data_IF_216823713101
#
_entry.id   IF_216823713101
#
_cell.length_a   1.000
_cell.length_b   1.000
_cell.length_c   1.000
_cell.angle_alpha   90.00
_cell.angle_beta   90.00
_cell.angle_gamma   90.00
#
_symmetry.space_group_name_H-M   'P 1'
#
loop_
_entity.id
_entity.type
_entity.pdbx_description
1 polymer ?
#
# COMPACT_ATOMS: atom_id res chain seq x y z
N UNK A 1 50.90 -17.38 14.57
CA UNK A 1 51.21 -16.22 13.38
C UNK A 1 49.66 -16.14 12.65
N UNK A 2 49.23 -17.24 12.36
CA UNK A 2 48.10 -17.56 11.22
C UNK A 2 46.88 -17.48 11.49
N UNK A 3 46.52 -17.57 13.05
CA UNK A 3 45.60 -17.03 13.63
C UNK A 3 45.08 -15.85 13.98
N UNK A 4 45.97 -14.97 14.20
CA UNK A 4 45.78 -13.70 14.19
C UNK A 4 45.69 -13.21 12.88
N UNK A 5 46.55 -13.18 11.63
CA UNK A 5 45.79 -12.98 10.39
C UNK A 5 44.33 -13.52 9.54
N UNK A 6 43.98 -14.54 10.04
CA UNK A 6 42.70 -15.25 9.68
C UNK A 6 41.51 -14.21 10.05
N UNK A 7 41.97 -13.87 11.75
CA UNK A 7 40.95 -12.91 12.17
C UNK A 7 40.82 -11.31 12.01
N UNK A 8 41.97 -11.01 11.45
CA UNK A 8 42.04 -9.88 11.04
C UNK A 8 41.71 -9.55 9.18
N UNK A 9 41.57 -10.99 8.64
CA UNK A 9 41.16 -10.94 7.23
C UNK A 9 39.58 -11.29 7.34
N UNK A 10 39.14 -11.94 8.46
CA UNK A 10 37.69 -11.83 8.48
C UNK A 10 36.76 -10.54 8.99
N UNK A 11 37.72 -9.59 10.05
CA UNK A 11 37.49 -8.34 10.64
C UNK A 11 37.53 -7.20 9.27
N UNK A 12 39.14 -7.90 8.27
CA UNK A 12 38.51 -7.08 7.23
C UNK A 12 37.70 -6.84 5.92
N UNK A 13 37.50 -8.08 5.99
CA UNK A 13 36.13 -8.66 5.19
C UNK A 13 34.54 -8.06 5.77
N UNK A 14 34.56 -7.89 6.60
CA UNK A 14 33.47 -7.65 7.55
C UNK A 14 33.15 -6.10 7.46
N UNK A 15 34.93 -5.24 7.56
CA UNK A 15 34.94 -3.70 7.67
C UNK A 15 34.49 -3.31 6.65
N UNK A 16 34.36 -4.01 5.32
CA UNK A 16 33.49 -3.73 3.66
C UNK A 16 32.29 -3.80 3.59
N UNK A 17 31.53 -4.87 4.32
CA UNK A 17 29.77 -4.78 4.41
C UNK A 17 29.20 -3.53 3.31
N UNK A 18 29.34 -2.45 4.69
CA UNK A 18 28.38 -1.51 4.96
C UNK A 18 28.75 -0.47 3.44
N UNK A 19 30.13 -0.51 3.33
CA UNK A 19 30.69 -0.21 2.22
C UNK A 19 30.10 -0.83 0.54
N UNK A 20 30.20 -1.97 0.34
CA UNK A 20 29.82 -2.57 -0.53
C UNK A 20 28.58 -2.49 -0.35
N UNK A 21 27.56 -2.49 0.35
CA UNK A 21 26.37 -2.30 0.27
C UNK A 21 25.53 -1.01 -0.43
N UNK A 22 26.60 0.52 -0.13
CA UNK A 22 26.24 1.49 -0.44
C UNK A 22 26.70 1.71 -1.40
N UNK A 23 27.62 0.96 -2.47
CA UNK A 23 28.66 1.09 -3.47
C UNK A 23 27.58 0.55 -4.52
N UNK A 24 26.81 -1.17 -3.63
CA UNK A 24 25.35 -1.62 -4.90
C UNK A 24 24.50 -0.27 -4.97
N UNK A 25 23.87 0.62 -4.04
CA UNK A 25 22.74 1.01 -3.63
C UNK A 25 23.31 2.26 -4.71
N UNK A 26 24.03 2.73 -5.24
CA UNK A 26 24.94 3.91 -6.11
C UNK A 26 24.71 3.50 -7.08
N UNK A 27 25.18 2.03 -7.16
CA UNK A 27 25.03 1.03 -8.66
C UNK A 27 23.93 1.28 -9.30
N UNK A 28 22.85 0.76 -8.01
CA UNK A 28 21.25 1.22 -8.61
C UNK A 28 20.34 1.98 -8.91
N UNK A 29 21.08 3.30 -8.53
CA UNK A 29 20.59 4.96 -8.94
C UNK A 29 21.21 5.11 -10.29
N UNK A 30 22.53 4.70 -10.62
CA UNK A 30 22.97 4.95 -11.71
C UNK A 30 22.55 3.85 -13.10
N UNK A 31 21.97 2.69 -12.98
CA UNK A 31 21.31 2.21 -13.37
C UNK A 31 19.93 2.50 -13.75
N UNK A 32 19.41 3.00 -12.70
CA UNK A 32 17.87 3.04 -12.79
C UNK A 32 17.85 4.99 -13.80
N UNK A 33 19.54 5.75 -13.35
CA UNK A 33 19.29 7.14 -14.90
C UNK A 33 19.67 6.62 -15.81
N UNK A 34 20.49 5.38 -16.27
CA UNK A 34 20.64 5.41 -17.86
C UNK A 34 19.55 4.41 -18.47
N UNK A 35 18.46 3.61 -17.33
CA UNK A 35 17.18 3.34 -17.93
C UNK A 35 15.96 4.48 -18.03
N UNK A 36 15.68 5.50 -17.22
CA UNK A 36 15.31 6.82 -17.24
C UNK A 36 15.57 7.78 -18.25
N UNK A 37 16.84 7.32 -19.00
CA UNK A 37 17.12 8.55 -20.53
C UNK A 37 16.84 7.58 -21.60
N UNK A 38 17.02 6.05 -21.86
CA UNK A 38 16.71 5.48 -22.56
C UNK A 38 15.13 5.56 -22.88
N UNK A 39 14.57 5.55 -21.96
CA UNK A 39 13.07 5.62 -21.98
C UNK A 39 12.74 6.74 -22.16
N UNK A 40 13.06 7.82 -21.79
CA UNK A 40 12.38 8.89 -21.98
C UNK A 40 13.23 9.52 -23.43
N UNK A 41 14.40 8.55 -24.07
CA UNK A 41 14.62 8.79 -25.57
C UNK A 41 13.28 8.40 -26.15
N UNK A 42 13.01 7.00 -26.24
CA UNK A 42 12.11 6.27 -26.94
C UNK A 42 10.34 6.95 -26.85
N UNK A 43 10.53 7.61 -25.55
CA UNK A 43 9.50 8.49 -25.73
C UNK A 43 9.27 10.04 -26.62
N UNK A 44 10.69 10.08 -26.60
CA UNK A 44 10.60 11.78 -27.61
C UNK A 44 10.56 11.09 -28.27
N UNK A 45 10.58 10.17 -28.62
CA UNK A 45 11.06 9.83 -30.78
C UNK A 45 9.45 9.37 -31.27
N UNK A 46 8.86 8.45 -30.35
CA UNK A 46 7.59 8.69 -29.99
C UNK A 46 6.45 9.90 -30.56
N UNK A 47 6.91 10.25 -29.45
CA UNK A 47 6.54 12.11 -29.90
C UNK A 47 6.48 12.59 -31.31
N UNK A 48 8.08 12.79 -31.47
CA UNK A 48 8.07 13.32 -32.69
C UNK A 48 7.62 12.76 -34.13
N UNK A 49 7.57 10.87 -34.05
CA UNK A 49 7.12 10.28 -34.80
C UNK A 49 5.33 10.75 -35.38
N UNK A 50 4.87 11.28 -33.76
CA UNK A 50 3.28 11.64 -33.85
C UNK A 50 3.03 12.43 -34.43
N UNK A 51 4.17 13.79 -34.14
CA UNK A 51 3.77 14.89 -34.77
C UNK A 51 4.40 14.83 -36.47
N UNK A 52 5.22 14.23 -36.57
CA UNK A 52 5.51 14.25 -38.01
C UNK A 52 4.75 14.10 -38.93
N UNK A 53 3.79 12.58 -37.95
CA UNK A 53 2.33 11.88 -38.56
C UNK A 53 1.86 12.95 -38.93
N UNK A 54 0.96 13.82 -38.06
CA UNK A 54 0.57 15.07 -37.78
C UNK A 54 0.63 16.17 -38.76
N UNK A 55 1.85 16.63 -38.85
CA UNK A 55 2.50 17.47 -39.66
C UNK A 55 2.26 16.61 -41.15
N UNK A 56 2.45 15.67 -41.32
CA UNK A 56 2.06 14.95 -43.03
C UNK A 56 0.87 15.13 -43.11
N UNK A 57 -0.01 15.24 -41.80
CA UNK A 57 -1.63 15.10 -42.32
C UNK A 57 -1.78 16.50 -42.22
N UNK A 58 -1.49 17.24 -41.53
CA UNK A 58 -1.52 19.09 -41.84
C UNK A 58 -0.86 19.11 -42.96
N UNK A 59 -0.02 18.83 -43.38
CA UNK A 59 0.77 19.47 -44.79
C UNK A 59 -0.21 19.25 -46.00
N UNK A 60 -0.66 17.47 -46.14
CA UNK A 60 -1.46 17.30 -46.86
C UNK A 60 -3.15 18.28 -47.04
N UNK A 61 -3.31 18.02 -45.43
CA UNK A 61 -4.18 19.00 -45.76
C UNK A 61 -4.55 20.60 -45.62
N UNK A 62 -3.52 21.52 -45.69
CA UNK A 62 -2.31 22.46 -46.14
C UNK A 62 -2.61 22.38 -47.78
N UNK A 63 -1.71 21.56 -48.40
CA UNK A 63 -1.58 21.12 -49.62
C UNK A 63 -3.00 21.38 -50.24
N UNK A 64 -3.88 20.37 -50.08
CA UNK A 64 -5.79 20.68 -50.07
C UNK A 64 -6.35 21.63 -50.01
N UNK A 65 -6.08 22.40 -49.51
CA UNK A 65 -6.38 23.81 -48.75
C UNK A 65 -5.37 25.01 -49.29
N UNK A 66 -3.96 24.99 -49.50
CA UNK A 66 -3.20 26.08 -51.11
C UNK A 66 -4.10 26.20 -52.18
N UNK A 67 -4.21 25.09 -52.66
CA UNK A 67 -4.83 25.01 -53.87
C UNK A 67 -5.96 25.96 -53.68
N UNK A 68 -7.07 25.70 -52.45
CA UNK A 68 -8.14 26.53 -52.27
C UNK A 68 -8.31 27.76 -51.85
N UNK A 69 -7.20 28.39 -51.42
CA UNK A 69 -6.95 29.60 -50.23
C UNK A 69 -5.52 30.17 -50.83
N UNK A 70 -5.05 30.67 -52.24
CA UNK A 70 -4.39 31.65 -52.39
C UNK A 70 -5.01 33.36 -51.59
N UNK A 71 -5.41 33.08 -50.92
CA UNK A 71 -6.22 34.06 -49.78
C UNK A 71 -6.24 33.82 -48.20
N UNK A 72 -5.30 34.42 -47.52
CA UNK A 72 -5.72 35.02 -46.16
C UNK A 72 -5.68 34.03 -45.32
N UNK A 73 -4.39 33.80 -44.21
CA UNK A 73 -4.16 34.55 -42.62
C UNK A 73 -4.87 33.48 -41.94
N UNK A 74 -4.32 32.40 -40.95
CA UNK A 74 -3.46 32.73 -39.78
C UNK A 74 -3.88 33.28 -38.47
N UNK A 75 -4.55 32.76 -37.65
CA UNK A 75 -4.74 32.75 -36.30
C UNK A 75 -5.03 31.76 -35.19
N UNK A 76 -3.97 30.81 -35.01
CA UNK A 76 -4.77 29.56 -33.96
C UNK A 76 -3.31 28.66 -33.65
N UNK A 77 -2.40 30.05 -33.38
CA UNK A 77 -1.09 29.53 -32.96
C UNK A 77 -0.77 30.14 -31.10
N UNK A 78 -1.55 30.54 -30.43
CA UNK A 78 -1.74 30.60 -29.04
C UNK A 78 -2.30 30.12 -27.73
N UNK A 79 -3.06 29.23 -28.15
CA UNK A 79 -3.62 28.45 -26.98
C UNK A 79 -3.32 26.86 -26.78
N UNK A 80 -2.35 26.62 -27.43
CA UNK A 80 -1.20 25.11 -26.98
C UNK A 80 -0.21 25.59 -26.43
N UNK A 81 0.27 26.42 -25.85
CA UNK A 81 1.66 26.76 -24.72
C UNK A 81 1.33 26.45 -23.44
N UNK A 82 0.49 26.03 -22.68
CA UNK A 82 0.15 26.11 -21.15
C UNK A 82 -0.11 25.00 -20.79
N UNK A 83 -0.09 23.92 -21.69
CA UNK A 83 -0.54 22.68 -21.15
C UNK A 83 0.75 21.26 -21.44
N UNK A 84 1.88 22.25 -22.17
CA UNK A 84 3.17 21.47 -22.42
C UNK A 84 4.42 21.54 -20.53
N UNK A 85 4.17 22.32 -19.98
CA UNK A 85 4.74 23.29 -18.33
C UNK A 85 4.63 21.81 -17.96
N UNK A 86 3.68 21.39 -17.43
CA UNK A 86 3.21 20.82 -16.11
C UNK A 86 3.51 19.38 -16.36
N UNK A 87 4.16 18.76 -17.54
CA UNK A 87 4.43 17.06 -17.84
C UNK A 87 6.16 16.93 -18.07
N UNK A 88 7.06 18.40 -18.13
CA UNK A 88 8.06 18.36 -17.94
C UNK A 88 8.28 18.26 -16.86
N UNK A 89 8.21 19.09 -15.83
CA UNK A 89 8.47 18.85 -14.30
C UNK A 89 8.95 17.79 -13.60
N UNK A 90 7.59 17.02 -13.88
CA UNK A 90 7.95 15.46 -13.16
C UNK A 90 8.51 14.90 -14.13
N UNK A 91 9.32 14.88 -15.16
CA UNK A 91 10.43 13.91 -15.82
C UNK A 91 11.47 14.51 -15.25
N UNK A 92 11.70 16.01 -14.80
CA UNK A 92 13.48 16.30 -14.88
C UNK A 92 12.93 16.17 -13.12
N UNK A 93 12.47 16.57 -12.40
CA UNK A 93 12.27 15.79 -10.78
C UNK A 93 12.33 14.52 -10.79
N UNK A 94 12.27 13.52 -11.23
CA UNK A 94 12.87 12.06 -11.15
C UNK A 94 14.62 11.92 -11.84
N UNK A 95 14.94 12.56 -12.77
CA UNK A 95 16.29 12.66 -13.15
C UNK A 95 17.02 12.93 -12.26
N UNK A 96 17.08 14.24 -11.69
CA UNK A 96 17.59 14.92 -10.84
C UNK A 96 17.43 14.38 -9.46
N UNK A 97 16.47 13.53 -9.02
CA UNK A 97 16.17 12.60 -7.69
C UNK A 97 17.52 11.72 -7.95
N UNK A 98 17.37 10.80 -9.00
CA UNK A 98 18.08 9.73 -9.34
C UNK A 98 19.69 10.02 -9.15
N UNK A 99 19.56 11.08 -10.00
CA UNK A 99 21.13 11.55 -10.16
C UNK A 99 21.90 12.02 -8.86
N UNK A 100 21.05 12.62 -8.12
CA UNK A 100 21.42 12.73 -6.50
C UNK A 100 21.61 11.59 -5.92
N UNK A 101 20.39 10.85 -5.59
CA UNK A 101 20.45 9.97 -4.83
C UNK A 101 21.52 9.02 -4.24
N UNK A 102 22.65 8.22 -5.56
CA UNK A 102 23.82 8.08 -5.10
C UNK A 102 24.37 8.76 -4.06
N UNK A 103 24.92 9.87 -5.04
CA UNK A 103 26.37 10.63 -4.47
C UNK A 103 25.66 10.97 -2.77
N UNK A 104 24.50 11.02 -2.90
CA UNK A 104 23.66 11.78 -1.03
C UNK A 104 23.96 10.70 -0.06
N UNK A 105 23.63 9.34 -0.43
CA UNK A 105 23.78 8.07 0.30
C UNK A 105 25.15 7.96 0.60
N UNK A 106 25.88 8.33 -0.31
CA UNK A 106 27.97 8.13 -0.28
C UNK A 106 28.05 9.14 0.76
N UNK A 107 28.01 10.65 0.26
CA UNK A 107 28.52 11.70 0.97
C UNK A 107 27.76 11.62 2.56
N UNK A 108 26.70 11.08 2.89
CA UNK A 108 26.17 10.78 4.29
C UNK A 108 27.35 9.65 5.32
N UNK A 109 27.58 8.51 4.00
CA UNK A 109 28.21 7.66 4.72
C UNK A 109 29.75 8.17 4.68
N UNK A 110 30.75 8.47 4.04
CA UNK A 110 31.52 9.20 4.00
C UNK A 110 31.96 10.11 5.03
N UNK A 111 30.55 10.86 5.53
CA UNK A 111 30.99 11.59 6.30
C UNK A 111 30.71 11.09 8.00
N UNK A 112 29.80 10.13 7.89
CA UNK A 112 29.77 9.45 9.44
C UNK A 112 30.89 8.57 9.50
N UNK A 113 31.38 7.97 8.32
CA UNK A 113 32.73 6.84 8.31
C UNK A 113 33.85 8.22 8.86
N UNK A 114 33.99 9.03 8.57
CA UNK A 114 35.16 10.13 8.86
C UNK A 114 34.98 10.34 10.66
N UNK A 115 33.77 10.56 11.17
CA UNK A 115 33.71 10.37 12.60
C UNK A 115 34.03 9.40 13.23
N UNK A 116 33.79 8.47 12.85
CA UNK A 116 33.56 7.26 13.71
C UNK A 116 34.75 5.94 13.44
N UNK A 117 35.35 6.13 12.06
CA UNK A 117 36.13 5.20 11.62
C UNK A 117 35.65 3.80 10.85
N UNK A 118 36.73 3.23 11.10
CA UNK A 118 36.49 1.51 10.26
C UNK A 118 35.29 0.71 11.30
N UNK A 119 35.26 1.20 12.37
CA UNK A 119 34.23 0.51 13.20
C UNK A 119 32.62 0.85 12.26
N UNK A 120 32.13 2.10 11.78
CA UNK A 120 31.39 2.38 11.42
C UNK A 120 31.06 1.35 9.90
N UNK A 121 32.35 1.53 9.51
CA UNK A 121 31.83 0.58 8.37
C UNK A 121 31.80 -0.62 8.08
N UNK A 122 32.21 -1.59 9.48
CA UNK A 122 31.64 -2.77 9.40
C UNK A 122 30.01 -3.11 9.37
N UNK A 123 29.58 -1.66 10.07
CA UNK A 123 27.85 -2.01 10.24
C UNK A 123 27.36 -2.41 11.33
N UNK A 124 26.34 -2.41 11.86
CA UNK A 124 25.31 -3.18 12.65
C UNK A 124 24.62 -4.13 11.61
N UNK A 125 24.16 -5.47 12.29
CA UNK A 125 23.51 -6.37 11.53
C UNK A 125 21.93 -5.69 11.15
N UNK A 126 21.73 -4.93 12.28
CA UNK A 126 20.08 -3.83 12.10
C UNK A 126 20.52 -2.90 10.73
N UNK A 127 21.23 -2.27 10.46
CA UNK A 127 21.95 -1.39 9.33
C UNK A 127 22.16 -2.21 7.60
N UNK A 128 23.01 -3.37 8.14
CA UNK A 128 22.78 -4.37 7.24
C UNK A 128 21.40 -4.53 6.43
N UNK A 129 20.74 -5.08 7.08
CA UNK A 129 19.50 -5.70 6.99
C UNK A 129 18.40 -4.46 6.21
N UNK A 130 19.01 -3.24 7.00
CA UNK A 130 17.60 -1.92 6.11
C UNK A 130 18.03 -1.75 5.11
N UNK A 131 19.41 -1.36 5.13
CA UNK A 131 20.19 -1.20 3.42
C UNK A 131 20.20 -2.05 2.59
N UNK A 132 20.00 -3.82 2.76
CA UNK A 132 19.82 -4.47 2.05
C UNK A 132 18.11 -4.71 1.74
N UNK A 133 17.81 -4.43 2.42
CA UNK A 133 16.27 -4.30 2.18
C UNK A 133 15.55 -3.16 1.21
N UNK A 134 16.43 -1.95 1.48
CA UNK A 134 16.50 -0.61 0.26
C UNK A 134 16.85 -0.69 -1.37
N UNK A 135 18.28 -2.17 -1.50
CA UNK A 135 18.74 -2.52 -2.48
C UNK A 135 17.51 -3.32 -3.37
N UNK A 136 16.78 -4.31 -2.54
CA UNK A 136 15.76 -5.20 -2.69
C UNK A 136 14.68 -4.75 -3.32
N UNK A 137 14.41 -3.66 -2.72
CA UNK A 137 12.86 -2.96 -3.42
C UNK A 137 13.33 -2.29 -4.54
N UNK A 138 14.46 -1.51 -4.17
CA UNK A 138 14.89 -0.26 -5.61
C UNK A 138 15.05 -1.36 -7.01
N UNK A 139 15.80 -2.28 -6.49
CA UNK A 139 15.96 -2.98 -7.82
C UNK A 139 14.98 -4.16 -7.89
N UNK A 140 13.99 -4.36 -7.38
CA UNK A 140 13.00 -5.53 -8.00
C UNK A 140 12.10 -4.45 -8.45
N UNK A 141 12.24 -3.24 -8.07
CA UNK A 141 11.33 -2.04 -8.96
C UNK A 141 11.79 -1.57 -10.30
N UNK A 142 13.02 -0.95 -10.77
CA UNK A 142 13.38 -1.43 -12.10
C UNK A 142 13.52 -2.53 -12.87
N UNK A 143 13.24 -3.74 -11.63
CA UNK A 143 13.29 -5.01 -13.30
C UNK A 143 12.36 -5.12 -13.23
N UNK A 144 11.02 -4.73 -12.40
CA UNK A 144 9.61 -4.86 -12.90
C UNK A 144 9.51 -4.20 -13.74
N UNK A 145 9.75 -2.80 -13.77
CA UNK A 145 9.45 -2.09 -14.93
C UNK A 145 10.37 -1.81 -16.45
N UNK A 146 11.07 -3.19 -16.20
CA UNK A 146 12.19 -3.14 -17.29
C UNK A 146 11.04 -4.74 -18.15
N UNK A 147 10.54 -5.21 -17.48
CA UNK A 147 9.54 -6.39 -17.66
C UNK A 147 8.57 -6.02 -18.42
N UNK A 148 7.57 -5.35 -17.43
CA UNK A 148 6.51 -4.88 -17.78
C UNK A 148 6.78 -3.70 -19.14
N UNK A 149 8.43 -3.49 -19.53
CA UNK A 149 8.12 -2.09 -20.60
C UNK A 149 8.92 -3.71 -22.03
N UNK A 150 9.02 -4.22 -21.73
CA UNK A 150 9.75 -5.42 -22.80
C UNK A 150 8.36 -6.24 -23.34
N UNK A 151 7.60 -6.09 -22.25
CA UNK A 151 5.84 -7.20 -22.24
C UNK A 151 5.27 -6.19 -23.32
N UNK A 152 4.83 -4.94 -22.67
CA UNK A 152 3.79 -4.25 -22.77
C UNK A 152 4.12 -3.60 -24.40
N UNK A 153 5.64 -3.34 -24.75
CA UNK A 153 5.95 -2.31 -25.66
C UNK A 153 5.48 -0.70 -25.01
N UNK A 154 5.00 -1.00 -23.52
CA UNK A 154 4.91 0.89 -23.59
C UNK A 154 6.12 1.14 -22.49
N UNK A 155 5.94 2.80 -22.19
CA UNK A 155 7.07 3.17 -21.98
C UNK A 155 6.75 2.81 -20.15
N UNK A 156 8.05 2.68 -18.95
CA UNK A 156 7.73 1.92 -17.78
C UNK A 156 6.92 3.61 -16.92
N UNK A 157 6.18 3.05 -16.19
CA UNK A 157 6.03 4.27 -14.90
C UNK A 157 6.82 5.14 -14.24
N UNK A 158 7.25 5.97 -14.71
CA UNK A 158 8.07 6.87 -14.34
C UNK A 158 7.97 7.41 -12.73
N UNK A 159 6.63 7.39 -12.32
CA UNK A 159 6.00 7.89 -10.95
C UNK A 159 6.43 6.52 -9.94
N UNK A 160 6.59 5.56 -10.09
CA UNK A 160 6.78 4.01 -9.87
C UNK A 160 8.26 4.31 -9.22
N UNK A 161 8.63 4.61 -10.66
CA UNK A 161 10.37 4.80 -9.95
C UNK A 161 11.02 5.66 -8.90
N UNK A 162 10.23 7.10 -9.80
CA UNK A 162 10.54 8.02 -8.55
C UNK A 162 10.15 7.74 -7.11
N UNK A 163 9.03 7.01 -6.30
CA UNK A 163 8.42 7.12 -5.22
C UNK A 163 9.65 6.02 -4.85
N UNK A 164 9.96 4.71 -5.76
CA UNK A 164 11.00 3.62 -5.06
C UNK A 164 12.70 4.34 -4.71
N UNK A 165 12.86 5.34 -5.91
CA UNK A 165 14.34 6.14 -5.88
C UNK A 165 14.05 6.78 -4.28
N UNK A 166 12.92 7.90 -3.97
CA UNK A 166 13.53 8.28 -2.54
C UNK A 166 13.30 7.76 -1.30
N UNK A 167 11.55 6.74 -1.49
CA UNK A 167 12.33 5.82 -0.51
C UNK A 167 13.38 5.22 -0.17
N UNK A 168 13.70 4.41 -1.40
CA UNK A 168 15.47 3.77 -1.19
C UNK A 168 16.52 4.77 -0.50
N UNK A 169 16.30 5.90 -0.81
CA UNK A 169 17.45 6.93 -0.89
C UNK A 169 17.05 7.23 1.06
N UNK A 170 15.92 7.24 1.08
CA UNK A 170 15.56 7.84 2.23
C UNK A 170 16.01 7.14 3.89
N UNK A 171 15.39 6.20 2.69
CA UNK A 171 15.81 4.43 3.78
C UNK A 171 17.31 4.17 4.21
N UNK A 172 18.05 4.41 3.00
CA UNK A 172 19.47 4.30 3.02
C UNK A 172 19.85 5.18 4.30
N UNK A 173 19.53 6.58 4.08
CA UNK A 173 20.04 7.54 5.01
C UNK A 173 19.63 7.34 6.00
N UNK A 174 18.16 7.15 6.62
CA UNK A 174 17.91 6.81 8.09
C UNK A 174 18.72 5.73 8.74
N UNK A 175 18.86 4.29 7.75
CA UNK A 175 20.00 3.59 8.14
C UNK A 175 20.99 4.27 8.62
N UNK A 176 21.43 4.83 7.87
CA UNK A 176 23.11 5.21 8.22
C UNK A 176 23.43 6.21 9.64
N UNK A 177 22.35 6.79 9.88
CA UNK A 177 21.82 7.63 11.19
C UNK A 177 21.68 7.31 12.12
N UNK A 178 20.50 5.93 12.08
CA UNK A 178 20.38 4.89 13.18
C UNK A 178 21.30 4.08 13.87
N UNK A 179 22.30 4.37 12.84
CA UNK A 179 23.24 3.08 13.28
C UNK A 179 24.49 3.84 13.93
N UNK A 180 24.59 5.07 12.96
CA UNK A 180 25.65 6.34 13.62
C UNK A 180 24.84 6.35 15.36
N UNK A 181 23.74 6.79 15.68
CA UNK A 181 23.34 7.20 17.21
C UNK A 181 23.29 5.39 17.92
N UNK A 182 23.03 4.33 17.70
CA UNK A 182 23.56 3.29 18.34
C UNK A 182 24.82 3.13 18.84
N UNK A 183 26.00 3.61 18.07
CA UNK A 183 27.22 3.69 17.97
C UNK A 183 27.69 4.32 19.39
N UNK A 184 27.04 5.45 19.09
CA UNK A 184 26.99 6.63 20.08
C UNK A 184 26.14 6.12 21.58
N UNK A 185 25.82 5.46 21.73
CA UNK A 185 24.97 4.76 22.50
C UNK A 185 26.05 4.15 23.27
N UNK A 186 26.77 2.98 22.43
CA UNK A 186 27.37 1.95 22.92
C UNK A 186 28.42 2.62 23.42
N UNK A 187 29.21 3.67 22.81
CA UNK A 187 30.00 3.95 23.64
C UNK A 187 30.71 3.78 24.96
N UNK A 188 31.63 3.34 25.10
CA UNK A 188 32.54 2.78 26.21
C UNK A 188 32.20 4.27 27.52
N UNK A 189 31.35 4.39 28.55
CA UNK A 189 31.30 5.52 29.41
C UNK A 189 33.30 5.02 30.29
N UNK A 190 33.93 5.87 30.12
CA UNK A 190 35.43 5.90 30.41
C UNK A 190 35.08 5.88 31.73
N UNK A 191 34.99 4.71 32.79
CA UNK A 191 34.32 4.52 34.19
C UNK A 191 35.82 4.84 35.18
N UNK A 192 37.01 5.05 34.48
CA UNK A 192 38.38 5.45 35.24
C UNK A 192 37.75 6.78 35.46
N UNK A 193 37.24 7.78 35.04
CA UNK A 193 36.92 9.20 35.29
C UNK A 193 36.12 9.86 36.75
N UNK A 194 35.54 8.40 37.60
CA UNK A 194 35.58 8.88 39.01
C UNK A 194 36.13 8.26 39.61
N UNK A 195 36.60 9.81 40.65
CA UNK A 195 37.24 9.91 41.74
C UNK A 195 37.15 8.56 42.77
N UNK A 196 38.19 7.76 42.88
CA UNK A 196 38.06 7.35 44.14
C UNK A 196 37.22 7.45 45.22
N UNK A 197 36.70 6.70 45.93
CA UNK A 197 36.07 6.64 47.45
C UNK A 197 37.25 6.65 48.39
N UNK A 198 37.45 7.82 48.67
CA UNK A 198 38.43 8.48 49.96
C UNK A 198 38.42 7.34 51.41
N UNK A 199 39.13 7.13 51.84
CA UNK A 199 39.67 6.24 52.78
C UNK A 199 38.55 6.97 54.02
N UNK A 200 37.74 6.39 54.44
CA UNK A 200 37.20 7.42 55.81
C UNK A 200 38.05 6.35 57.17
N UNK A 201 37.92 7.38 57.97
CA UNK A 201 38.63 6.23 59.37
C UNK A 201 37.91 5.73 60.02
N UNK A 202 38.23 4.86 60.53
CA UNK A 202 37.71 3.70 61.11
C UNK A 202 36.81 4.12 62.85
N UNK A 203 36.07 3.90 62.99
CA UNK A 203 35.75 3.69 64.40
C UNK A 203 34.75 2.30 64.38
N UNK A 204 35.21 1.63 65.78
CA UNK A 204 35.09 -0.01 65.90
C UNK A 204 33.11 0.41 66.96
N UNK A 205 32.87 -0.70 66.78
CA UNK A 205 31.67 -1.53 67.62
C UNK A 205 30.85 -2.86 67.35
N UNK A 206 31.33 -3.31 68.75
CA UNK A 206 30.75 -4.72 68.25
C UNK A 206 29.71 -5.16 67.87
N UNK A 207 29.69 -6.66 67.35
CA UNK A 207 28.29 -7.54 67.79
C UNK A 207 27.01 -7.46 67.28
N UNK A 208 26.57 -8.83 66.73
CA UNK A 208 25.34 -9.78 66.98
C UNK A 208 24.22 -9.17 65.79
N UNK A 209 24.42 -9.77 64.70
CA UNK A 209 23.08 -11.38 64.56
C UNK A 209 22.76 -11.20 63.37
N UNK A 210 22.60 -12.37 62.89
CA UNK A 210 22.41 -13.17 62.01
C UNK A 210 21.95 -13.29 60.72
N UNK A 211 22.19 -13.77 59.60
CA UNK A 211 22.21 -13.87 58.03
C UNK A 211 20.65 -14.17 57.61
N UNK A 212 19.64 -12.98 56.38
CA UNK A 212 18.76 -14.11 56.25
C UNK A 212 18.65 -13.77 54.75
N UNK A 213 19.07 -15.12 54.06
CA UNK A 213 19.11 -14.83 52.40
C UNK A 213 17.94 -14.25 51.86
N UNK A 214 17.86 -12.88 51.56
CA UNK A 214 16.86 -12.67 50.67
C UNK A 214 16.86 -12.93 49.22
N UNK A 215 16.23 -13.56 48.76
CA UNK A 215 16.04 -14.60 47.38
C UNK A 215 16.02 -13.72 45.69
N UNK A 216 16.34 -14.28 44.88
CA UNK A 216 16.66 -13.36 43.91
C UNK A 216 15.37 -12.93 43.01
N UNK A 217 15.40 -11.09 42.94
CA UNK A 217 14.05 -10.57 42.46
C UNK A 217 14.54 -11.37 41.04
N UNK A 218 13.09 -12.00 40.21
CA UNK A 218 12.82 -12.56 38.92
C UNK A 218 12.71 -11.40 38.19
N UNK A 219 13.54 -11.67 37.35
CA UNK A 219 13.46 -10.50 36.15
C UNK A 219 12.77 -11.03 35.06
N UNK A 220 11.55 -10.32 34.97
CA UNK A 220 10.22 -10.47 34.08
C UNK A 220 11.21 -10.07 33.04
N UNK A 221 11.66 -11.26 32.04
CA UNK A 221 12.13 -11.14 30.68
C UNK A 221 11.18 -10.93 29.50
N UNK A 222 10.78 -9.55 29.43
CA UNK A 222 10.08 -8.67 28.38
C UNK A 222 10.81 -8.96 27.21
N UNK A 223 10.04 -10.14 26.70
CA UNK A 223 10.68 -10.34 25.32
C UNK A 223 9.69 -8.99 24.41
N UNK A 224 9.90 -7.95 23.59
CA UNK A 224 9.48 -7.44 22.95
C UNK A 224 8.61 -8.73 21.44
N UNK A 225 7.69 -9.11 21.59
CA UNK A 225 7.49 -9.96 20.28
C UNK A 225 7.26 -9.08 19.03
N UNK A 226 8.03 -9.37 18.17
CA UNK A 226 8.56 -8.17 16.70
C UNK A 226 7.32 -8.73 15.42
N UNK A 227 6.29 -8.08 16.31
CA UNK A 227 4.96 -7.95 15.47
C UNK A 227 4.30 -6.52 14.99
N UNK A 228 5.08 -5.45 15.16
CA UNK A 228 4.26 -4.10 14.94
C UNK A 228 4.99 -2.57 14.44
N UNK A 229 5.80 -3.14 13.05
CA UNK A 229 6.33 -2.35 12.70
C UNK A 229 5.94 -2.08 10.71
N UNK A 230 4.85 -1.48 11.02
CA UNK A 230 4.08 -0.87 9.65
C UNK A 230 2.86 0.43 10.20
N UNK A 231 3.23 0.82 11.05
CA UNK A 231 2.69 2.34 10.82
C UNK A 231 3.08 3.32 11.30
N UNK A 232 3.16 4.26 10.58
CA UNK A 232 3.67 5.84 10.74
C UNK A 232 3.95 6.15 9.15
N UNK A 233 2.83 6.94 8.82
CA UNK A 233 2.94 8.82 7.98
C UNK A 233 1.50 8.84 7.94
N UNK A 234 1.10 9.79 8.18
CA UNK A 234 1.08 11.14 7.76
C UNK A 234 0.45 12.00 9.43
N UNK A 235 1.27 13.04 9.44
CA UNK A 235 1.02 14.17 10.12
C UNK A 235 1.66 15.53 9.29
N UNK A 236 0.86 16.23 8.36
CA UNK A 236 0.97 16.95 7.72
C UNK A 236 1.41 18.26 8.18
N UNK A 237 2.19 19.27 8.32
CA UNK A 237 1.75 20.88 9.07
C UNK A 237 1.80 20.89 7.21
N UNK A 238 0.42 22.42 7.47
CA UNK A 238 0.76 23.45 6.54
C UNK A 238 -0.17 24.93 7.77
N UNK A 239 0.22 25.84 7.42
CA UNK A 239 0.33 26.78 8.00
C UNK A 239 -0.30 28.23 7.12
N UNK A 240 -1.13 28.61 7.12
CA UNK A 240 -1.98 29.93 6.53
C UNK A 240 -2.77 29.66 5.11
N UNK A 241 -3.70 30.60 5.35
CA UNK A 241 -4.04 32.04 5.21
C UNK A 241 -5.40 32.35 5.05
N UNK A 242 -5.83 33.25 5.58
CA UNK A 242 -6.96 33.97 5.24
C UNK A 242 -8.94 33.79 5.23
N UNK A 243 -9.93 33.93 6.07
CA UNK A 243 -10.37 35.08 5.98
C UNK A 243 -11.97 35.21 7.00
N UNK A 244 -11.96 35.86 7.33
CA UNK A 244 -13.13 36.59 8.20
C UNK A 244 -14.37 36.31 7.66
N UNK A 245 -15.23 35.72 8.46
CA UNK A 245 -16.85 36.26 8.62
C UNK A 245 -17.43 35.33 10.08
N UNK A 246 -18.16 36.62 11.04
CA UNK A 246 -18.69 36.15 12.52
C UNK A 246 -20.01 36.28 11.57
N UNK A 247 -21.22 35.17 12.28
CA UNK A 247 -22.20 35.91 12.96
C UNK A 247 -22.98 34.63 13.76
N UNK A 248 -22.94 34.74 15.63
CA UNK A 248 -23.84 34.32 16.14
C UNK A 248 -25.17 33.20 16.21
N UNK A 249 -25.72 32.52 17.41
CA UNK A 249 -26.19 31.30 17.32
C UNK A 249 -27.85 31.82 18.11
N UNK A 250 -28.36 30.41 18.03
CA UNK A 250 -29.43 30.20 18.53
C UNK A 250 -29.79 28.80 19.33
N UNK A 251 -29.76 28.54 20.27
CA UNK A 251 -30.27 27.40 21.17
C UNK A 251 -32.08 27.68 21.73
N UNK A 252 -32.16 26.85 22.98
CA UNK A 252 -33.09 25.70 22.48
C UNK A 252 -34.80 25.46 23.45
N UNK A 253 -35.80 24.54 22.78
CA UNK A 253 -36.81 24.15 23.76
C UNK A 253 -37.28 22.64 23.44
N UNK A 254 -37.82 22.12 24.23
CA UNK A 254 -38.17 22.05 25.55
C UNK A 254 -38.57 20.50 25.97
N UNK A 255 -38.09 19.87 27.34
CA UNK A 255 -38.63 19.05 28.31
C UNK A 255 -40.45 18.59 27.65
N UNK A 256 -40.63 17.30 28.23
CA UNK A 256 -41.76 16.83 28.69
C UNK A 256 -41.49 15.32 29.36
N UNK A 257 -41.11 14.34 29.92
CA UNK A 257 -41.90 14.20 31.44
C UNK A 257 -42.85 12.77 31.62
N UNK A 258 -42.41 11.89 32.57
CA UNK A 258 -43.51 10.50 33.16
C UNK A 258 -43.59 9.54 32.58
N UNK A 259 -43.62 8.10 33.39
CA UNK A 259 -43.60 7.93 34.39
C UNK A 259 -43.09 6.40 34.60
N UNK A 260 -43.10 6.17 35.77
CA UNK A 260 -42.81 4.40 36.23
C UNK A 260 -43.89 3.75 36.21
N UNK A 261 -44.26 2.10 36.42
CA UNK A 261 -43.83 1.07 37.52
C UNK A 261 -43.95 -0.27 37.51
N UNK A 262 -42.88 -0.59 38.32
CA UNK A 262 -42.85 -1.81 38.36
C UNK A 262 -43.94 -2.79 38.98
N UNK A 263 -44.21 -4.09 38.80
CA UNK A 263 -44.18 -5.06 40.00
C UNK A 263 -44.66 -6.46 39.40
N UNK A 264 -43.50 -7.92 40.10
CA UNK A 264 -43.98 -8.97 40.58
C UNK A 264 -44.67 -9.99 40.15
N UNK A 265 -44.80 -11.13 40.12
CA UNK A 265 -44.94 -12.21 40.95
C UNK A 265 -44.64 -13.43 40.53
N UNK A 266 -44.00 -14.52 41.39
CA UNK A 266 -43.81 -16.12 41.06
C UNK A 266 -45.13 -16.26 41.25
N UNK A 267 -44.73 -17.83 42.41
CA UNK A 267 -44.26 -19.15 41.34
C UNK A 267 -44.67 -20.13 41.78
N UNK A 268 -44.32 -21.50 41.51
CA UNK A 268 -45.13 -22.65 42.11
C UNK A 268 -44.53 -23.82 41.03
N UNK A 269 -44.22 -25.23 40.82
CA UNK A 269 -44.18 -26.64 41.41
C UNK A 269 -45.05 -27.20 41.13
N UNK A 270 -45.41 -28.51 41.10
CA UNK A 270 -45.00 -29.70 41.91
C UNK A 270 -45.00 -31.06 40.53
N UNK A 271 -43.95 -31.98 40.58
CA UNK A 271 -44.77 -33.70 41.08
C UNK A 271 -44.89 -34.52 39.91
N UNK A 272 -43.35 -34.77 39.52
CA UNK A 272 -43.41 -36.55 40.13
C UNK A 272 -44.08 -37.33 39.12
N UNK A 273 -43.84 -38.98 38.48
CA UNK A 273 -43.02 -39.54 38.80
C UNK A 273 -42.76 -40.93 37.80
N UNK A 274 -41.81 -42.08 37.98
CA UNK A 274 -41.32 -43.11 37.39
C UNK A 274 -42.28 -43.68 37.00
N UNK A 275 -41.30 -44.93 35.30
CA UNK A 275 -40.88 -45.76 35.74
C UNK A 275 -40.04 -46.28 34.95
N UNK A 276 -39.12 -46.97 34.34
CA UNK A 276 -38.61 -48.38 33.95
C UNK A 276 -38.91 -48.94 32.03
N UNK A 277 -38.04 -48.65 31.48
CA UNK A 277 -37.62 -50.11 30.31
C UNK A 277 -36.32 -49.88 29.45
N UNK A 278 -35.07 -51.04 29.41
CA UNK A 278 -34.03 -51.12 28.73
C UNK A 278 -34.86 -51.84 28.07
N UNK A 279 -33.79 -51.15 26.59
CA UNK A 279 -33.85 -51.71 25.22
C UNK A 279 -32.75 -50.75 24.03
N UNK A 280 -31.91 -51.72 23.71
CA UNK A 280 -30.90 -51.04 22.11
C UNK A 280 -31.22 -51.84 21.70
N UNK A 281 -30.57 -51.82 20.34
CA UNK A 281 -30.54 -50.97 19.43
C UNK A 281 -31.17 -51.46 17.41
N UNK A 282 -31.51 -50.55 17.05
CA UNK A 282 -31.32 -50.37 15.54
C UNK A 282 -31.60 -49.33 14.59
N UNK A 283 -31.37 -48.64 14.48
CA UNK A 283 -31.52 -47.95 12.73
C UNK A 283 -32.86 -48.08 12.09
N UNK A 284 -33.16 -46.97 12.16
CA UNK A 284 -34.02 -46.04 10.34
C UNK A 284 -34.99 -45.01 11.16
N UNK A 285 -35.06 -43.43 10.92
CA UNK A 285 -35.75 -42.63 10.97
C UNK A 285 -34.72 -41.44 10.35
N UNK A 286 -35.18 -40.97 9.00
CA UNK A 286 -36.06 -39.92 8.76
C UNK A 286 -36.12 -38.67 9.60
N UNK A 287 -35.58 -37.91 8.94
CA UNK A 287 -35.72 -36.13 8.98
C UNK A 287 -36.23 -35.63 10.09
N UNK A 288 -35.73 -34.93 10.45
CA UNK A 288 -36.24 -33.47 11.28
C UNK A 288 -35.20 -32.40 10.84
N UNK A 289 -36.03 -31.38 10.23
CA UNK A 289 -34.99 -30.55 10.30
C UNK A 289 -34.59 -29.19 11.25
N UNK A 290 -33.67 -28.67 10.97
CA UNK A 290 -33.13 -27.82 11.42
C UNK A 290 -32.19 -27.45 10.65
N UNK A 291 -32.24 -25.96 10.07
CA UNK A 291 -31.73 -25.29 9.13
C UNK A 291 -30.66 -24.44 9.73
N UNK A 292 -28.80 -25.27 9.88
CA UNK A 292 -28.00 -25.36 10.35
C UNK A 292 -27.20 -25.12 9.01
N UNK A 293 -26.59 -24.30 8.91
CA UNK A 293 -25.53 -23.91 8.01
C UNK A 293 -24.54 -24.86 7.87
N UNK A 294 -24.13 -25.84 7.48
CA UNK A 294 -23.23 -27.02 7.07
C UNK A 294 -21.84 -26.25 7.46
N UNK A 295 -21.30 -26.05 8.63
CA UNK A 295 -20.18 -26.24 9.15
C UNK A 295 -19.19 -27.39 9.30
N UNK A 296 -19.07 -27.37 7.89
CA UNK A 296 -17.70 -28.53 7.41
C UNK A 296 -17.94 -28.75 5.76
N UNK A 297 -17.11 -28.18 5.32
CA UNK A 297 -16.65 -28.57 4.30
C UNK A 297 -14.90 -27.48 3.78
N UNK A 298 -14.06 -28.39 3.38
CA UNK A 298 -12.45 -28.08 2.73
C UNK A 298 -12.23 -26.61 3.06
N UNK A 299 -10.88 -26.29 3.83
CA UNK A 299 -10.16 -25.41 3.41
C UNK A 299 -9.02 -25.36 2.09
N UNK A 300 -9.87 -24.88 1.65
CA UNK A 300 -9.46 -24.28 0.11
C UNK A 300 -8.70 -22.48 0.19
N UNK A 301 -7.71 -23.07 0.00
CA UNK A 301 -6.50 -21.53 -0.37
C UNK A 301 -7.73 -20.24 -1.10
N UNK A 302 -8.63 -19.23 -0.79
CA UNK A 302 -9.19 -18.45 -1.17
C UNK A 302 -8.49 -17.34 0.03
N UNK A 303 -7.79 -16.30 -1.10
CA UNK A 303 -7.86 -15.35 -0.33
C UNK A 303 -9.24 -14.44 -0.03
N UNK A 304 -10.48 -14.56 -0.35
CA UNK A 304 -11.72 -14.11 -0.47
C UNK A 304 -12.34 -14.36 1.41
N UNK A 305 -12.98 -13.63 2.26
CA UNK A 305 -13.68 -14.00 2.90
C UNK A 305 -14.96 -15.67 2.34
N UNK A 306 -14.95 -16.39 3.16
CA UNK A 306 -16.39 -16.89 2.67
C UNK A 306 -17.63 -16.55 2.52
N UNK A 307 -18.01 -15.29 3.05
CA UNK A 307 -19.22 -14.75 2.32
C UNK A 307 -18.91 -13.85 1.02
N UNK A 308 -17.36 -13.28 1.14
CA UNK A 308 -17.32 -12.74 -0.06
C UNK A 308 -17.66 -14.05 -1.15
N UNK A 309 -16.90 -14.97 -1.21
CA UNK A 309 -17.02 -16.05 -1.50
C UNK A 309 -18.12 -16.43 -2.06
N UNK A 310 -19.60 -16.56 -1.31
CA UNK A 310 -20.52 -16.78 -1.57
C UNK A 310 -21.63 -15.66 -2.35
N UNK A 311 -20.81 -14.25 -2.21
CA UNK A 311 -21.45 -13.73 -3.03
C UNK A 311 -20.75 -13.73 -4.61
N UNK A 312 -20.03 -14.23 -4.88
CA UNK A 312 -19.32 -14.42 -5.90
C UNK A 312 -20.21 -15.56 -6.84
N UNK A 313 -20.21 -16.42 -5.78
CA UNK A 313 -21.05 -17.30 -6.46
C UNK A 313 -23.09 -17.42 -6.99
N UNK A 314 -23.32 -16.29 -5.86
CA UNK A 314 -24.78 -15.90 -5.82
C UNK A 314 -25.47 -15.08 -6.64
N UNK A 315 -26.32 -15.11 -6.87
CA UNK A 315 -26.85 -13.46 -7.61
C UNK A 315 -28.20 -12.44 -6.44
N UNK A 316 -28.08 -13.27 -5.03
CA UNK A 316 -28.66 -12.47 -4.11
C UNK A 316 -28.14 -11.37 -3.81
N UNK A 317 -29.00 -10.45 -2.87
CA UNK A 317 -28.80 -9.16 -2.30
C UNK A 317 -27.57 -9.11 -1.28
N UNK A 318 -27.09 -8.04 -1.06
CA UNK A 318 -26.44 -8.09 0.17
C UNK A 318 -27.23 -8.57 1.43
N UNK A 319 -27.23 -9.09 2.50
CA UNK A 319 -27.74 -9.08 3.81
C UNK A 319 -28.16 -8.04 4.50
N UNK A 320 -29.50 -8.20 4.67
CA UNK A 320 -29.40 -7.14 5.18
C UNK A 320 -28.72 -6.31 6.56
N UNK A 321 -28.39 -6.98 7.70
CA UNK A 321 -27.81 -6.87 8.34
C UNK A 321 -26.04 -6.33 8.34
N UNK A 322 -25.87 -6.56 6.72
CA UNK A 322 -24.31 -6.30 6.48
C UNK A 322 -24.55 -5.12 5.45
N UNK A 323 -26.00 -5.01 4.85
CA UNK A 323 -26.16 -3.51 4.04
C UNK A 323 -26.55 -2.66 5.10
N UNK A 324 -26.80 -2.62 7.02
CA UNK A 324 -27.28 -1.63 8.21
C UNK A 324 -26.15 -1.81 9.15
N UNK A 325 -25.36 -2.43 9.11
CA UNK A 325 -24.33 -2.14 9.41
C UNK A 325 -22.68 -2.18 9.19
N UNK A 326 -22.69 -2.50 7.75
CA UNK A 326 -21.52 -2.46 6.87
C UNK A 326 -20.73 -3.73 8.01
N UNK A 327 -20.47 -4.33 8.71
CA UNK A 327 -19.97 -4.96 9.09
C UNK A 327 -20.35 -6.65 8.68
N UNK A 328 -18.84 -7.48 8.13
CA UNK A 328 -19.38 -8.95 7.18
C UNK A 328 -19.54 -9.59 8.64
N UNK A 329 -20.76 -10.56 7.97
CA UNK A 329 -21.42 -11.70 9.41
C UNK A 329 -20.47 -12.65 9.47
N UNK A 330 -19.33 -13.27 8.40
CA UNK A 330 -18.64 -14.05 8.52
C UNK A 330 -17.19 -13.84 9.35
N UNK A 331 -16.38 -12.93 9.03
CA UNK A 331 -15.03 -12.23 9.26
C UNK A 331 -15.31 -11.20 10.14
N UNK A 332 -16.40 -10.42 10.02
CA UNK A 332 -16.63 -9.72 11.27
C UNK A 332 -15.65 -7.95 10.61
N UNK A 333 -15.00 -8.18 9.96
CA UNK A 333 -14.76 -7.13 9.18
C UNK A 333 -15.46 -6.16 9.09
N UNK A 334 -15.22 -4.63 9.22
CA UNK A 334 -15.79 -3.21 8.84
C UNK A 334 -15.64 -3.42 7.48
N UNK A 335 -16.66 -3.11 6.48
CA UNK A 335 -16.05 -3.22 4.79
C UNK A 335 -16.30 -2.10 4.42
N UNK A 336 -17.24 -1.12 5.16
CA UNK A 336 -17.63 0.57 5.09
C UNK A 336 -18.75 1.33 5.84
N UNK A 337 -19.48 2.37 5.85
CA UNK A 337 -20.14 3.08 6.80
C UNK A 337 -21.14 3.40 5.90
N UNK A 338 -22.17 2.86 6.16
CA UNK A 338 -23.41 2.65 5.54
C UNK A 338 -24.10 4.43 5.45
N UNK A 339 -23.77 5.13 5.92
CA UNK A 339 -24.05 6.49 5.78
C UNK A 339 -22.87 7.04 4.41
N UNK A 340 -21.66 6.96 4.86
CA UNK A 340 -21.13 7.53 3.52
C UNK A 340 -21.45 6.76 2.23
N UNK A 341 -21.66 5.31 2.11
CA UNK A 341 -22.52 4.76 1.27
C UNK A 341 -23.43 5.24 0.59
N UNK A 342 -23.92 5.95 1.56
CA UNK A 342 -26.19 6.26 1.49
C UNK A 342 -25.46 7.83 0.14
N UNK A 343 -24.59 8.30 1.54
CA UNK A 343 -24.36 9.90 0.50
C UNK A 343 -23.57 9.72 -0.71
N UNK A 344 -22.64 8.82 -0.90
CA UNK A 344 -21.52 8.65 -1.88
C UNK A 344 -21.97 8.36 -3.53
N UNK A 345 -23.03 7.32 -2.96
CA UNK A 345 -23.53 6.45 -4.37
C UNK A 345 -22.14 5.38 -4.62
N UNK A 346 -23.14 4.76 -5.55
CA UNK A 346 -22.38 3.43 -6.29
C UNK A 346 -20.90 4.43 -6.84
N UNK A 347 -19.53 4.02 -7.17
CA UNK A 347 -18.88 4.09 -8.03
C UNK A 347 -18.69 4.44 -9.29
N UNK A 348 -18.48 5.24 -10.17
CA UNK A 348 -18.68 5.31 -11.57
C UNK A 348 -16.98 5.28 -12.08
N UNK A 349 -16.99 4.35 -12.92
CA UNK A 349 -15.80 4.22 -14.02
C UNK A 349 -16.00 4.40 -15.37
N UNK A 350 -15.53 5.17 -16.44
CA UNK A 350 -15.64 5.61 -17.30
C UNK A 350 -14.12 5.05 -18.03
N UNK A 351 -14.98 4.56 -19.39
CA UNK A 351 -14.21 3.33 -20.32
C UNK A 351 -14.03 4.05 -21.76
N UNK A 352 -12.79 3.80 -22.42
CA UNK A 352 -12.98 4.16 -23.46
C UNK A 352 -12.55 2.75 -24.57
N UNK A 353 -14.00 2.67 -25.49
CA UNK A 353 -14.07 1.84 -26.60
C UNK A 353 -13.74 2.20 -27.54
N UNK A 354 -12.14 1.77 -28.43
CA UNK A 354 -11.86 1.83 -29.70
C UNK A 354 -12.69 1.43 -30.66
N UNK A 355 -13.01 1.05 -31.89
CA UNK A 355 -14.00 0.21 -32.74
C UNK A 355 -13.72 0.90 -33.86
N UNK A 356 -12.88 -0.22 -34.09
CA UNK A 356 -12.54 -0.02 -36.06
C UNK A 356 -13.48 -0.49 -36.98
N UNK A 357 -13.97 0.43 -37.78
CA UNK A 357 -15.18 0.25 -38.93
C UNK A 357 -14.25 0.57 -40.12
N UNK A 358 -14.57 0.10 -41.37
CA UNK A 358 -14.34 0.28 -43.05
C UNK A 358 -14.85 1.47 -43.07
N UNK A 359 -14.17 2.78 -43.30
CA UNK A 359 -15.18 3.71 -44.50
C UNK A 359 -15.56 3.28 -45.64
N UNK A 360 -16.81 3.00 -45.99
CA UNK A 360 -17.76 2.48 -46.53
C UNK A 360 -17.31 3.79 -48.24
N UNK A 361 -16.58 4.79 -48.37
CA UNK A 361 -16.03 5.38 -49.22
C UNK A 361 -14.61 5.67 -49.24
N UNK A 362 -13.83 5.33 -48.43
CA UNK A 362 -11.99 5.61 -48.85
C UNK A 362 -11.86 3.84 -48.55
N UNK A 363 -12.08 2.74 -48.25
CA UNK A 363 -11.74 1.32 -47.53
C UNK A 363 -10.90 1.41 -46.63
N UNK A 364 -10.78 2.65 -46.03
CA UNK A 364 -9.50 2.50 -44.84
C UNK A 364 -10.43 2.70 -43.69
N UNK A 365 -9.53 2.04 -42.49
CA UNK A 365 -10.02 1.83 -41.13
C UNK A 365 -10.33 2.99 -40.38
N UNK A 366 -11.51 3.14 -39.99
CA UNK A 366 -11.66 4.72 -39.39
C UNK A 366 -11.66 4.35 -37.76
N UNK A 367 -11.30 4.87 -36.99
CA UNK A 367 -11.27 4.66 -35.59
C UNK A 367 -12.36 5.61 -34.39
N UNK A 368 -13.18 5.15 -34.47
CA UNK A 368 -14.24 5.52 -33.52
C UNK A 368 -14.24 5.23 -32.09
N UNK A 369 -14.03 6.23 -31.33
CA UNK A 369 -13.82 6.26 -29.79
C UNK A 369 -14.89 6.66 -29.34
N UNK A 370 -15.99 5.48 -28.67
CA UNK A 370 -16.75 5.76 -27.89
C UNK A 370 -16.09 5.75 -26.02
N UNK A 371 -17.18 6.26 -25.46
CA UNK A 371 -17.17 6.58 -23.94
C UNK A 371 -18.23 5.63 -23.26
N UNK A 372 -18.21 4.80 -22.94
CA UNK A 372 -18.89 4.00 -21.78
C UNK A 372 -18.81 4.15 -20.45
N UNK A 373 -19.67 4.39 -19.55
CA UNK A 373 -19.82 4.91 -18.06
C UNK A 373 -20.30 3.35 -17.01
N UNK A 374 -19.72 2.56 -16.25
CA UNK A 374 -19.93 1.63 -15.54
C UNK A 374 -20.06 2.28 -13.78
N UNK A 375 -21.08 1.72 -13.24
CA UNK A 375 -20.99 1.88 -11.92
C UNK A 375 -21.04 0.48 -11.63
N UNK A 376 -19.87 0.37 -10.14
CA UNK A 376 -19.58 -0.46 -9.43
C UNK A 376 -20.37 -0.52 -8.06
N UNK A 377 -21.69 -1.42 -7.96
CA UNK A 377 -22.29 -1.25 -6.57
C UNK A 377 -21.37 -1.63 -5.22
N UNK A 378 -21.74 -1.50 -4.09
CA UNK A 378 -21.52 -2.15 -2.79
C UNK A 378 -21.86 -3.73 -3.25
N UNK A 379 -22.09 -4.13 -3.99
CA UNK A 379 -21.90 -5.70 -3.70
C UNK A 379 -20.83 -6.02 -4.51
N UNK A 380 -20.34 -5.39 -5.28
CA UNK A 380 -19.27 -5.12 -5.74
C UNK A 380 -17.53 -5.79 -5.12
N UNK A 381 -17.98 -4.43 -3.78
CA UNK A 381 -16.87 -4.42 -2.98
C UNK A 381 -17.02 -5.53 -1.89
N UNK A 382 -17.89 -5.88 -1.92
CA UNK A 382 -18.12 -7.30 -0.56
C UNK A 382 -17.62 -8.11 -1.39
N UNK A 383 -18.39 -8.60 -2.32
CA UNK A 383 -17.64 -9.93 -3.23
C UNK A 383 -16.04 -9.93 -3.42
N UNK A 384 -15.38 -8.73 -3.15
CA UNK A 384 -13.54 -8.41 -2.97
C UNK A 384 -13.35 -8.57 -1.97
N UNK A 385 -13.75 -8.29 -0.52
CA UNK A 385 -13.10 -8.30 0.30
C UNK A 385 -12.71 -9.84 0.85
N UNK A 386 -11.48 -9.48 1.72
CA UNK A 386 -10.37 -10.54 2.04
C UNK A 386 -10.73 -10.77 3.69
N UNK A 387 -10.75 -11.74 4.15
CA UNK A 387 -10.18 -11.91 5.50
C UNK A 387 -8.89 -11.03 5.99
N UNK A 388 -9.27 -10.57 7.26
CA UNK A 388 -8.59 -9.49 8.52
C UNK A 388 -8.99 -7.88 7.42
N UNK A 389 -9.22 -7.89 5.90
CA UNK A 389 -9.70 -6.53 5.79
C UNK A 389 -9.45 -6.49 4.59
N UNK A 390 -9.36 -4.87 3.73
CA UNK A 390 -8.98 -5.01 2.35
C UNK A 390 -9.90 -5.94 1.55
N UNK A 391 -9.05 -5.68 0.08
CA UNK A 391 -10.19 -5.99 -0.76
C UNK A 391 -8.98 -6.99 -1.90
N UNK A 392 -8.91 -7.72 -2.77
CA UNK A 392 -8.91 -8.63 -3.93
C UNK A 392 -9.70 -8.76 -5.09
N UNK A 393 -8.80 -8.09 -5.99
CA UNK A 393 -9.81 -8.09 -7.40
C UNK A 393 -10.81 -9.52 -7.82
N UNK A 394 -12.08 -8.93 -7.90
CA UNK A 394 -12.46 -10.47 -8.05
C UNK A 394 -12.52 -10.94 -10.24
N UNK A 395 -12.42 -9.61 -10.65
CA UNK A 395 -12.04 -10.01 -11.99
C UNK A 395 -11.10 -9.98 -12.44
N UNK A 396 -10.03 -9.86 -11.79
CA UNK A 396 -8.34 -10.69 -11.75
C UNK A 396 -8.81 -12.20 -11.80
N UNK A 397 -9.01 -12.49 -10.35
CA UNK A 397 -9.38 -14.12 -10.32
C UNK A 397 -10.51 -14.75 -11.29
N UNK A 398 -11.11 -14.11 -11.94
CA UNK A 398 -11.86 -14.71 -13.17
C UNK A 398 -11.21 -14.50 -14.03
N UNK A 399 -10.30 -13.83 -14.96
CA UNK A 399 -9.74 -13.31 -15.94
C UNK A 399 -8.05 -13.17 -15.89
N UNK A 400 -7.50 -13.75 -14.55
CA UNK A 400 -6.17 -13.25 -15.19
C UNK A 400 -6.00 -14.33 -14.12
N UNK A 401 -4.31 -14.57 -14.56
CA UNK A 401 -3.56 -15.97 -13.73
C UNK A 401 -3.26 -15.49 -12.03
N UNK A 402 -3.29 -14.00 -11.94
CA UNK A 402 -3.02 -13.75 -10.46
C UNK A 402 -4.08 -12.50 -10.17
N UNK A 403 -3.96 -12.43 -8.81
CA UNK A 403 -5.11 -12.04 -7.98
C UNK A 403 -4.14 -10.74 -7.45
N UNK A 404 -5.02 -9.21 -7.82
CA UNK A 404 -4.38 -7.96 -7.36
C UNK A 404 -5.03 -8.34 -6.21
N UNK A 405 -4.19 -7.58 -5.08
CA UNK A 405 -4.82 -6.93 -3.29
C UNK A 405 -4.61 -5.58 -3.62
N UNK A 406 -5.76 -5.03 -2.94
CA UNK A 406 -6.29 -3.82 -2.58
C UNK A 406 -6.30 -3.38 -1.15
N UNK A 407 -5.41 -2.25 -0.58
CA UNK A 407 -5.54 -1.80 0.22
C UNK A 407 -7.28 -1.48 1.48
N UNK A 408 -7.75 -0.53 0.29
CA UNK A 408 -8.94 0.28 0.47
C UNK A 408 -9.63 0.29 -1.15
N UNK A 409 -10.99 0.88 -1.27
CA UNK A 409 -12.22 0.54 -2.15
C UNK A 409 -11.51 1.43 -3.21
N UNK A 410 -11.31 2.70 -2.78
CA UNK A 410 -10.76 3.31 -3.98
C UNK A 410 -9.55 2.88 -4.84
N UNK A 411 -8.37 2.06 -4.19
CA UNK A 411 -7.61 1.30 -4.98
C UNK A 411 -7.94 0.30 -5.87
N UNK A 412 -8.99 -0.65 -5.32
CA UNK A 412 -9.76 -1.31 -6.07
C UNK A 412 -10.31 -0.70 -7.10
N UNK A 413 -10.91 0.25 -7.20
CA UNK A 413 -11.47 1.32 -8.52
C UNK A 413 -10.46 1.67 -9.31
N UNK A 414 -9.28 1.97 -9.17
CA UNK A 414 -8.31 2.43 -9.76
C UNK A 414 -7.85 1.74 -10.13
N UNK A 415 -7.71 0.22 -9.94
CA UNK A 415 -7.15 -0.84 -10.58
C UNK A 415 -8.27 -1.31 -11.87
N UNK A 416 -9.52 -1.85 -11.20
CA UNK A 416 -10.66 -2.28 -11.81
C UNK A 416 -10.76 -1.50 -13.18
N UNK A 417 -11.02 0.09 -12.97
CA UNK A 417 -10.71 0.80 -13.98
C UNK A 417 -9.44 1.13 -14.40
N UNK A 418 -8.41 0.73 -14.39
CA UNK A 418 -7.41 0.90 -15.43
C UNK A 418 -6.87 -0.85 -15.87
N UNK A 419 -7.01 -1.57 -15.37
CA UNK A 419 -6.64 -3.35 -15.96
C UNK A 419 -8.06 -4.22 -16.59
N UNK A 420 -8.52 -3.61 -16.18
CA UNK A 420 -10.01 -4.30 -16.88
C UNK A 420 -11.06 -3.59 -18.27
N UNK A 421 -10.65 -4.98 -19.03
CA UNK A 421 -11.88 -4.15 -20.25
C UNK A 421 -13.58 -4.43 -20.02
N UNK A 422 -14.51 -3.81 -21.08
CA UNK A 422 -15.46 -3.37 -20.98
C UNK A 422 -15.88 -5.04 -21.00
N UNK A 423 -15.92 -5.73 -21.66
CA UNK A 423 -15.63 -7.19 -22.01
C UNK A 423 -16.06 -7.95 -20.23
N UNK A 424 -14.91 -7.32 -19.83
CA UNK A 424 -14.91 -8.42 -18.51
C UNK A 424 -16.10 -7.67 -17.61
N UNK A 425 -16.39 -6.72 -17.63
CA UNK A 425 -17.69 -5.51 -16.66
C UNK A 425 -18.62 -6.13 -17.08
N UNK A 426 -19.35 -6.40 -18.51
CA UNK A 426 -20.79 -6.92 -18.82
C UNK A 426 -20.45 -8.35 -18.39
N UNK A 427 -19.71 -8.99 -17.94
CA UNK A 427 -19.78 -10.37 -17.05
C UNK A 427 -20.27 -10.55 -15.99
N UNK A 428 -20.35 -9.23 -15.11
CA UNK A 428 -20.35 -9.46 -13.95
C UNK A 428 -21.99 -7.99 -13.25
N UNK A 429 -22.60 -9.13 -12.60
CA UNK A 429 -24.38 -8.51 -12.67
C UNK A 429 -23.84 -7.31 -11.54
N UNK A 430 -22.80 -7.00 -10.79
CA UNK A 430 -22.64 -6.12 -9.81
C UNK A 430 -21.87 -4.76 -10.58
N UNK A 431 -21.40 -5.11 -11.40
CA UNK A 431 -21.16 -3.94 -11.93
C UNK A 431 -22.22 -3.32 -13.71
N UNK A 432 -22.62 -2.17 -13.67
CA UNK A 432 -24.26 -1.86 -14.31
C UNK A 432 -23.24 -0.62 -15.23
N UNK A 433 -23.81 -0.70 -16.66
CA UNK A 433 -23.33 0.43 -17.46
C UNK A 433 -24.19 1.26 -17.18
N UNK A 434 -24.02 2.42 -17.09
CA UNK A 434 -25.03 3.52 -17.38
C UNK A 434 -24.88 4.26 -19.23
N UNK A 435 -26.00 4.46 -19.51
CA UNK A 435 -26.02 5.11 -20.80
C UNK A 435 -26.28 6.48 -20.08
N UNK A 436 -25.53 7.44 -21.24
CA UNK A 436 -25.23 8.47 -20.89
C UNK A 436 -26.39 9.27 -22.00
#
# INVERSE_FOLDING_TARGET
MEAAQAIDDRRLKQSFILATLISTIAGTFTTGVNLFDRVGEARRQRRQRKMDRGQNRKLKELEQRLDEAVKGKSELEEREKKSKSRRGEDEEDLRDSLQRGGPLVQGQYDQLYSRMGPQFAQGDLLAQTQLQGQIITLQGTVIKMLEEALYTGEPPDIRKLYNASEFAREGSMRALRDQYQRMLQQAPIDQRALPAPGPGPGYGGRAASRPRPVAPVRRISSTPSLRDYYDTHTTSYDKHDDTYHDIYPLAPTTTTVLRDRARNRGPGSVSATRSHHSRSPTRHSSISRTSGIPKQLTYHSSIYCQYATYLQQSGQPLDSSLASSGVCPDCHSHLFDPDEVTRRGPWRVDKEVVTHHPNPRTGKEEEEVEYRSFLLTTRFFVKCHREGGGYACYLCSRHRERDTVCKKEESLVDHVGSKHSVGEYEGDGDIREVRS
#
